data_IF_521928221681
#
_entry.id   IF_521928221681
#
_cell.length_a   1.000
_cell.length_b   1.000
_cell.length_c   1.000
_cell.angle_alpha   90.00
_cell.angle_beta   90.00
_cell.angle_gamma   90.00
#
_symmetry.space_group_name_H-M   'P 1'
#
loop_
_entity.id
_entity.type
_entity.pdbx_description
1 polymer ?
#
# COMPACT_ATOMS: atom_id res chain seq x y z
N UNK A 1 14.87 0.83 -3.76
CA UNK A 1 13.58 0.98 -2.64
C UNK A 1 13.20 -0.34 -1.72
N UNK A 2 12.48 -1.39 -3.12
CA UNK A 2 11.31 -2.54 -2.47
C UNK A 2 12.36 -3.43 -3.00
N UNK A 3 11.32 -4.87 -2.92
CA UNK A 3 11.83 -5.96 -3.66
C UNK A 3 10.22 -6.34 -4.21
N UNK A 4 9.80 -6.77 -4.70
CA UNK A 4 8.37 -7.54 -5.04
C UNK A 4 8.46 -8.91 -3.71
N UNK A 5 7.17 -9.03 -3.77
CA UNK A 5 7.10 -10.17 -3.04
C UNK A 5 6.43 -11.41 -3.45
N UNK A 6 7.07 -12.35 -2.98
CA UNK A 6 6.42 -13.64 -4.27
C UNK A 6 5.96 -14.44 -2.24
N UNK A 7 6.33 -14.07 -1.50
CA UNK A 7 5.90 -15.02 -0.27
C UNK A 7 4.58 -15.30 -0.53
N UNK A 8 4.03 -16.49 -0.22
CA UNK A 8 2.49 -16.91 -0.56
C UNK A 8 2.16 -17.21 0.80
N UNK A 9 0.83 -17.24 1.16
CA UNK A 9 -0.09 -17.74 2.33
C UNK A 9 0.60 -19.02 3.06
N UNK A 10 1.30 -19.61 3.67
CA UNK A 10 1.53 -20.64 4.19
C UNK A 10 0.39 -21.93 5.09
N UNK A 11 -0.54 -20.66 5.23
CA UNK A 11 -2.06 -20.95 6.40
C UNK A 11 -1.63 -20.46 7.53
N UNK A 12 -0.82 -19.62 7.62
CA UNK A 12 -0.15 -19.10 8.99
C UNK A 12 -1.39 -17.61 9.48
N UNK A 13 -2.05 -17.47 8.06
CA UNK A 13 -3.23 -16.14 8.36
C UNK A 13 -4.30 -17.11 7.94
N UNK A 14 -5.26 -16.51 8.47
CA UNK A 14 -6.62 -16.98 8.40
C UNK A 14 -7.07 -15.89 7.29
N UNK A 15 -8.78 -16.35 7.02
CA UNK A 15 -9.61 -15.13 6.15
C UNK A 15 -9.91 -14.02 6.90
N UNK A 16 -9.88 -14.04 8.39
CA UNK A 16 -9.42 -12.33 9.39
C UNK A 16 -8.62 -11.66 9.11
N UNK A 17 -7.47 -11.99 9.09
CA UNK A 17 -6.15 -11.44 8.32
C UNK A 17 -6.49 -10.73 6.89
N UNK A 18 -7.85 -11.03 6.10
CA UNK A 18 -7.60 -10.61 4.43
C UNK A 18 -7.42 -8.92 4.75
N UNK A 19 -6.82 -8.38 4.29
CA UNK A 19 -6.45 -7.24 4.37
C UNK A 19 -7.63 -6.70 3.02
N UNK A 20 -8.06 -5.08 3.10
CA UNK A 20 -8.87 -4.59 1.92
C UNK A 20 -7.70 -3.31 1.48
N UNK A 21 -6.89 -3.80 0.21
CA UNK A 21 -5.90 -2.82 -0.36
C UNK A 21 -6.64 -1.42 -0.73
N UNK A 22 -7.98 -1.30 -1.14
CA UNK A 22 -8.65 0.38 -1.69
C UNK A 22 -8.77 0.76 -0.21
N UNK A 23 -9.16 0.47 0.92
CA UNK A 23 -9.75 0.72 2.04
C UNK A 23 -8.61 0.79 3.27
N UNK A 24 -7.56 -0.32 3.53
CA UNK A 24 -6.77 -0.59 4.32
C UNK A 24 -7.36 -0.77 5.63
N UNK A 25 -8.04 -1.49 6.12
CA UNK A 25 -8.81 -2.67 7.02
C UNK A 25 -8.73 -4.31 6.74
N UNK A 26 -9.00 -4.46 7.81
CA UNK A 26 -9.39 -5.92 7.93
C UNK A 26 -10.86 -6.26 7.41
N UNK A 27 -10.60 -7.28 6.10
CA UNK A 27 -11.84 -7.27 5.70
C UNK A 27 -12.31 -9.40 5.77
N UNK A 28 -12.76 -9.71 6.70
CA UNK A 28 -12.76 -10.95 6.91
C UNK A 28 -13.94 -11.31 5.87
N UNK A 29 -13.82 -12.28 5.02
CA UNK A 29 -14.41 -12.99 3.66
C UNK A 29 -14.85 -14.41 4.13
N UNK A 30 -16.33 -14.07 4.57
CA UNK A 30 -17.08 -15.33 4.77
C UNK A 30 -17.34 -15.91 3.40
N UNK A 31 -17.28 -15.84 1.99
CA UNK A 31 -17.59 -16.16 0.71
C UNK A 31 -16.11 -17.42 0.84
N UNK A 32 -14.86 -17.21 1.12
CA UNK A 32 -13.95 -18.06 1.23
C UNK A 32 -14.37 -19.02 2.35
N UNK A 33 -14.70 -20.50 1.51
CA UNK A 33 -15.28 -21.61 2.17
C UNK A 33 -14.12 -22.62 2.33
N UNK A 34 -13.09 -22.36 1.33
CA UNK A 34 -12.48 -23.45 1.05
C UNK A 34 -10.85 -22.38 1.66
N UNK A 35 -10.54 -23.28 2.90
CA UNK A 35 -9.49 -22.30 3.14
C UNK A 35 -7.80 -22.47 2.17
N UNK A 36 -7.79 -23.70 1.40
CA UNK A 36 -6.62 -23.82 0.64
C UNK A 36 -6.63 -22.72 -0.02
N UNK A 37 -7.48 -22.32 -0.98
CA UNK A 37 -7.98 -20.88 -1.55
C UNK A 37 -7.15 -19.75 -0.73
N UNK A 38 -7.00 -19.44 0.79
CA UNK A 38 -5.51 -18.61 0.85
C UNK A 38 -4.80 -18.25 0.90
N UNK A 39 -4.19 -20.12 0.04
CA UNK A 39 -2.30 -20.20 -0.46
C UNK A 39 -2.22 -19.59 -1.35
N UNK A 40 -3.44 -18.83 -1.83
CA UNK A 40 -3.01 -18.14 -3.35
C UNK A 40 -2.56 -16.79 -2.97
N UNK A 41 -3.22 -16.06 -1.69
CA UNK A 41 -2.89 -14.88 -1.43
C UNK A 41 -1.24 -14.50 -0.85
N UNK A 42 -1.44 -13.36 -1.21
CA UNK A 42 0.44 -12.86 -0.98
C UNK A 42 0.64 -12.70 0.30
N UNK A 43 1.64 -12.81 1.30
CA UNK A 43 1.29 -12.10 2.48
C UNK A 43 2.08 -10.72 2.70
N UNK A 44 1.30 -9.89 3.36
CA UNK A 44 1.08 -8.38 3.37
C UNK A 44 1.48 -8.17 4.61
N UNK A 45 2.76 -7.76 5.29
CA UNK A 45 3.17 -7.57 6.39
C UNK A 45 3.36 -5.83 6.31
N UNK A 46 3.06 -5.60 7.81
CA UNK A 46 3.04 -3.52 7.99
C UNK A 46 4.04 -3.71 7.74
N UNK A 47 4.04 -2.16 6.56
CA UNK A 47 4.76 -1.57 5.91
C UNK A 47 5.01 -2.06 4.38
N UNK A 48 4.62 -2.97 3.81
CA UNK A 48 4.00 -3.39 2.41
C UNK A 48 3.67 -2.71 1.91
N UNK A 49 3.77 -2.57 0.47
CA UNK A 49 3.24 -1.48 -0.66
C UNK A 49 2.27 -2.75 -1.19
N UNK A 50 1.06 -1.85 -1.73
CA UNK A 50 0.16 -3.11 -2.85
C UNK A 50 -0.20 -1.90 -3.66
N UNK A 51 -0.06 -2.18 -5.00
CA UNK A 51 -0.44 -1.33 -6.47
C UNK A 51 -2.27 -1.76 -6.81
N UNK A 52 -2.60 -0.47 -6.42
CA UNK A 52 -3.71 -0.75 -6.82
C UNK A 52 -4.34 0.29 -8.33
N UNK A 53 -4.42 -0.39 -9.55
CA UNK A 53 -5.11 -0.13 -10.86
C UNK A 53 -5.86 0.43 -10.98
N UNK A 54 -6.44 0.65 -9.94
CA UNK A 54 -8.09 1.47 -10.70
C UNK A 54 -7.92 3.06 -10.62
N UNK A 55 -8.17 3.42 -12.16
CA UNK A 55 -8.31 4.92 -12.41
C UNK A 55 -9.50 5.86 -11.17
N UNK A 56 -8.70 6.45 -11.24
CA UNK A 56 -10.29 7.77 -10.47
C UNK A 56 -9.13 9.44 -11.03
N UNK A 57 -10.34 9.89 -10.32
CA UNK A 57 -9.83 11.57 -10.38
C UNK A 57 -8.76 12.06 -9.76
N UNK A 58 -8.62 11.25 -8.65
CA UNK A 58 -7.57 11.86 -7.60
C UNK A 58 -5.96 10.94 -8.32
N UNK A 59 -6.20 9.62 -9.22
CA UNK A 59 -4.89 8.79 -9.65
C UNK A 59 -4.82 8.36 -11.04
N UNK A 60 -4.80 9.40 -11.73
CA UNK A 60 -4.65 8.71 -13.01
C UNK A 60 -4.47 7.61 -13.63
N UNK A 61 -3.19 7.07 -12.79
CA UNK A 61 -2.16 5.98 -13.27
C UNK A 61 -2.37 4.68 -12.28
N UNK A 62 -3.42 4.73 -11.60
CA UNK A 62 -3.37 3.69 -10.31
C UNK A 62 -2.66 4.22 -9.33
N UNK A 63 -2.57 4.00 -7.59
CA UNK A 63 -1.95 4.11 -6.89
C UNK A 63 -1.01 3.10 -5.61
N UNK A 64 -0.18 3.08 -5.43
CA UNK A 64 0.45 1.88 -4.15
C UNK A 64 -0.61 2.55 -2.93
N UNK A 65 -0.64 1.58 -2.23
CA UNK A 65 -1.35 1.76 -0.89
C UNK A 65 -0.52 0.59 0.18
N UNK A 66 -0.06 2.09 1.27
CA UNK A 66 1.03 1.04 2.21
C UNK A 66 0.03 0.22 3.16
N UNK A 67 0.51 -0.62 3.63
CA UNK A 67 0.01 -1.23 4.85
C UNK A 67 0.14 -0.89 6.30
N UNK A 68 -0.79 -0.05 7.14
CA UNK A 68 -0.73 0.86 8.17
C UNK A 68 -0.95 0.07 9.48
N UNK A 69 -1.93 -1.03 8.76
CA UNK A 69 -2.94 -2.01 10.12
C UNK A 69 -2.07 -2.95 10.54
N UNK A 70 -1.27 -3.57 10.57
CA UNK A 70 -1.23 -4.93 10.70
C UNK A 70 -0.62 -6.19 9.59
N UNK A 71 0.01 -6.97 10.26
CA UNK A 71 0.67 -7.96 9.23
C UNK A 71 -0.91 -9.04 9.01
N UNK A 72 -0.87 -9.32 7.55
CA UNK A 72 -2.12 -10.08 7.22
C UNK A 72 -1.65 -10.99 5.69
N UNK A 73 -2.89 -11.12 5.22
CA UNK A 73 -2.93 -10.89 3.16
C UNK A 73 -3.93 -10.88 2.34
N UNK A 74 -3.55 -10.61 1.09
CA UNK A 74 -3.68 -9.74 0.36
C UNK A 74 -4.36 -10.54 -1.12
N UNK A 75 -5.33 -10.38 -2.24
CA UNK A 75 -5.87 -11.00 -2.72
C UNK A 75 -4.27 -11.11 -4.03
N UNK A 76 -4.04 -12.56 -4.74
CA UNK A 76 -3.33 -12.49 -5.11
C UNK A 76 -2.92 -11.60 -6.52
N UNK A 77 -4.02 -11.04 -6.96
CA UNK A 77 -4.58 -10.21 -8.08
C UNK A 77 -3.34 -8.69 -7.74
N UNK A 78 -2.97 -8.27 -6.55
CA UNK A 78 -2.17 -7.37 -6.36
C UNK A 78 -0.68 -7.74 -6.15
N UNK A 79 -0.15 -6.98 -6.93
CA UNK A 79 1.51 -6.49 -6.80
C UNK A 79 1.93 -6.18 -5.89
N UNK A 80 2.53 -6.97 -4.60
CA UNK A 80 2.99 -6.55 -2.97
C UNK A 80 4.46 -6.22 -3.44
N UNK A 81 4.99 -5.28 -2.54
CA UNK A 81 6.40 -5.09 -2.61
C UNK A 81 6.74 -4.42 -0.95
N UNK A 82 7.85 -5.13 -0.40
CA UNK A 82 7.78 -5.04 0.24
C UNK A 82 9.91 -3.94 0.42
N UNK A 83 9.67 -3.14 1.39
CA UNK A 83 10.63 -2.31 1.56
C UNK A 83 12.23 -2.99 1.94
N UNK A 84 13.37 -2.78 1.26
CA UNK A 84 14.54 -3.23 1.67
C UNK A 84 15.68 -2.02 2.70
N UNK A 85 14.94 -1.31 2.62
CA UNK A 85 15.96 0.12 4.10
C UNK A 85 14.85 0.58 4.90
N UNK A 86 15.49 1.24 5.84
CA UNK A 86 14.82 1.64 7.03
C UNK A 86 13.75 2.98 6.11
N UNK A 87 12.87 3.02 7.04
CA UNK A 87 11.77 4.21 6.40
C UNK A 87 10.86 4.35 7.68
N UNK A 88 10.39 5.72 7.80
CA UNK A 88 9.56 5.69 8.57
C UNK A 88 7.72 5.38 8.34
N UNK A 89 7.52 4.14 8.77
CA UNK A 89 5.87 4.00 8.57
C UNK A 89 4.65 5.41 8.30
N UNK A 90 5.14 6.18 9.18
CA UNK A 90 3.96 7.23 9.54
C UNK A 90 4.10 7.96 8.42
N UNK A 91 5.20 8.78 8.11
CA UNK A 91 5.41 9.49 6.56
C UNK A 91 4.95 8.61 5.56
N UNK A 92 5.94 7.82 4.91
CA UNK A 92 4.70 6.64 3.75
C UNK A 92 3.81 6.85 4.29
N UNK A 93 2.80 6.42 4.94
CA UNK A 93 1.43 6.65 5.01
C UNK A 93 0.80 8.04 4.32
N UNK A 94 1.04 8.88 4.10
CA UNK A 94 1.09 10.21 3.30
C UNK A 94 1.58 10.17 2.06
N UNK A 95 3.34 10.10 2.08
CA UNK A 95 4.05 10.46 0.98
C UNK A 95 3.34 9.00 -0.46
N UNK A 96 3.17 8.06 0.13
CA UNK A 96 3.09 6.99 -0.94
C UNK A 96 1.56 7.18 -1.65
N UNK A 97 0.76 8.27 -1.14
CA UNK A 97 -0.77 8.53 -1.57
C UNK A 97 -0.73 10.06 -2.05
N UNK A 98 0.87 10.56 -2.18
CA UNK A 98 0.89 11.91 -2.93
C UNK A 98 1.14 12.11 -4.22
N UNK A 99 0.30 12.59 -5.36
CA UNK A 99 0.72 12.35 -6.28
C UNK A 99 1.32 13.27 -7.14
N UNK A 100 2.06 14.39 -6.19
CA UNK A 100 3.22 14.86 -6.62
C UNK A 100 4.74 14.36 -6.42
N UNK A 101 4.51 13.49 -5.29
CA UNK A 101 5.36 12.37 -5.17
C UNK A 101 5.72 11.15 -6.38
N UNK A 102 4.55 10.27 -6.33
CA UNK A 102 4.31 9.46 -7.33
C UNK A 102 3.95 9.32 -8.80
N UNK A 103 2.90 9.93 -9.35
CA UNK A 103 2.69 10.56 -10.35
C UNK A 103 3.13 10.39 -11.25
N UNK A 104 4.84 10.82 -11.54
CA UNK A 104 6.06 11.03 -12.65
C UNK A 104 6.50 9.96 -12.31
N UNK A 105 6.29 8.88 -11.32
CA UNK A 105 7.06 7.80 -11.00
C UNK A 105 6.21 6.42 -11.83
N UNK A 106 4.58 6.82 -11.67
CA UNK A 106 3.50 5.25 -11.64
C UNK A 106 3.70 6.09 -13.63
N UNK A 107 3.58 7.02 -14.18
CA UNK A 107 3.81 7.40 -15.42
C UNK A 107 4.78 6.33 -16.20
N UNK A 108 6.01 6.43 -15.37
CA UNK A 108 6.92 5.70 -16.28
C UNK A 108 6.78 3.97 -16.13
N UNK A 109 6.37 3.59 -14.76
CA UNK A 109 5.89 2.09 -14.48
C UNK A 109 4.65 1.45 -15.25
N UNK A 110 3.80 2.60 -15.45
CA UNK A 110 2.56 2.08 -15.51
C UNK A 110 2.05 1.92 -17.41
N UNK A 111 1.12 0.72 -17.69
CA UNK A 111 0.25 1.07 -19.03
C UNK A 111 -1.43 0.64 -18.85
N UNK A 112 -1.38 1.58 -19.39
CA UNK A 112 -2.76 1.88 -19.85
C UNK A 112 -3.43 0.75 -20.22
N UNK A 113 -4.58 0.48 -19.58
CA UNK A 113 -5.82 -0.16 -20.02
C UNK A 113 -7.03 0.24 -19.76
N UNK A 114 -8.19 -0.24 -20.65
CA UNK A 114 -9.40 0.66 -20.46
C UNK A 114 -9.59 1.57 -19.25
N UNK A 115 -10.29 0.54 -17.60
CA UNK A 115 -10.85 0.75 -16.40
C UNK A 115 -9.45 0.88 -15.21
N UNK A 116 -8.30 0.57 -15.66
CA UNK A 116 -6.98 -0.33 -15.26
C UNK A 116 -5.75 0.72 -15.58
N UNK A 117 -4.90 0.34 -15.02
CA UNK A 117 -3.53 0.52 -15.35
C UNK A 117 -2.68 -0.85 -14.47
N UNK A 118 -1.87 -1.36 -15.87
CA UNK A 118 -1.17 -2.67 -14.86
C UNK A 118 0.01 -1.90 -14.61
N UNK A 119 1.13 -2.30 -14.01
CA UNK A 119 2.36 -1.90 -13.57
C UNK A 119 2.99 -2.66 -14.37
N UNK A 120 4.54 -2.33 -14.59
CA UNK A 120 5.34 -2.95 -14.82
C UNK A 120 6.03 -3.19 -14.03
N UNK A 121 6.31 -4.35 -12.96
CA UNK A 121 6.93 -4.41 -11.83
C UNK A 121 8.62 -4.05 -11.81
N UNK A 122 8.95 -4.86 -12.84
CA UNK A 122 10.43 -4.35 -13.50
C UNK A 122 10.71 -3.07 -13.81
N UNK A 123 10.20 -2.07 -13.99
CA UNK A 123 10.29 -0.85 -14.48
C UNK A 123 10.20 -0.45 -12.78
N UNK A 124 9.28 -0.50 -12.31
CA UNK A 124 9.07 0.32 -11.06
C UNK A 124 10.33 -0.03 -9.97
N UNK A 125 10.72 -1.59 -10.04
CA UNK A 125 11.83 -1.74 -9.49
C UNK A 125 13.14 -1.30 -9.39
N UNK A 126 13.30 -0.44 -11.32
CA UNK A 126 14.24 0.53 -11.32
C UNK A 126 14.39 1.78 -11.20
N UNK A 127 13.15 2.33 -10.49
CA UNK A 127 12.68 3.53 -10.30
C UNK A 127 13.21 3.83 -8.89
N UNK A 128 13.91 5.70 -8.21
CA UNK A 128 14.52 5.37 -7.57
C UNK A 128 13.95 7.46 -7.51
N UNK A 129 13.42 7.37 -5.76
CA UNK A 129 12.91 8.72 -5.43
C UNK A 129 13.50 9.30 -4.44
N UNK A 130 13.63 10.48 -4.36
CA UNK A 130 14.13 11.40 -3.66
C UNK A 130 13.50 11.19 -2.44
N UNK A 131 13.85 10.93 -1.07
CA UNK A 131 13.17 11.07 -0.29
C UNK A 131 14.47 11.24 1.34
N UNK A 132 13.62 11.85 2.09
CA UNK A 132 14.50 12.91 3.15
C UNK A 132 15.02 11.90 3.99
N UNK A 133 16.49 11.84 5.24
CA UNK A 133 16.60 10.87 6.32
C UNK A 133 16.00 10.66 7.51
N UNK A 134 15.53 9.37 7.37
CA UNK A 134 14.57 8.64 8.71
C UNK A 134 14.70 9.31 9.63
N UNK A 135 15.39 10.22 10.16
CA UNK A 135 15.12 11.03 11.48
C UNK A 135 13.76 12.21 10.89
N UNK A 136 14.22 12.81 9.47
CA UNK A 136 12.91 13.89 8.79
C UNK A 136 12.07 12.74 8.91
N UNK A 137 11.50 12.11 8.04
CA UNK A 137 10.79 11.26 8.07
C UNK A 137 9.61 11.49 9.19
N UNK A 138 10.41 10.60 10.55
CA UNK A 138 9.83 10.53 11.30
C UNK A 138 9.46 11.98 11.76
N UNK A 139 10.14 12.87 11.86
CA UNK A 139 9.37 14.51 12.47
C UNK A 139 8.28 14.75 11.79
N UNK A 140 8.39 14.37 10.21
CA UNK A 140 7.19 14.84 8.93
C UNK A 140 6.11 14.25 9.38
N UNK A 141 6.22 12.92 9.58
CA UNK A 141 5.37 11.81 9.82
C UNK A 141 4.35 12.20 11.04
N UNK A 142 5.16 12.24 12.21
CA UNK A 142 4.70 12.75 13.22
C UNK A 142 3.66 14.27 13.20
N UNK A 143 4.10 15.05 12.53
CA UNK A 143 4.03 16.33 12.40
C UNK A 143 2.71 15.79 11.53
N UNK A 144 2.44 15.13 10.51
CA UNK A 144 1.08 15.04 10.28
C UNK A 144 0.25 14.33 10.51
N UNK A 145 0.85 13.44 11.11
CA UNK A 145 -0.20 12.76 12.08
C UNK A 145 -1.00 13.61 13.68
N UNK A 146 -0.10 14.48 14.07
CA UNK A 146 -0.87 15.27 14.90
C UNK A 146 -2.04 16.34 14.57
N UNK A 147 -1.38 17.42 13.30
CA UNK A 147 -2.57 17.86 12.21
C UNK A 147 -3.72 16.89 12.35
N UNK A 148 -3.86 15.59 11.57
CA UNK A 148 -5.07 14.86 11.59
C UNK A 148 -5.57 14.35 12.54
N UNK A 149 -5.10 14.21 14.11
CA UNK A 149 -5.59 14.14 15.26
C UNK A 149 -6.02 15.78 15.39
N UNK A 150 -5.79 16.49 15.82
CA UNK A 150 -6.28 18.14 15.86
C UNK A 150 -7.79 17.71 14.96
N UNK A 151 -7.69 17.81 13.22
CA UNK A 151 -9.11 18.15 12.84
C UNK A 151 -10.33 16.93 13.07
N UNK A 152 -9.66 15.71 13.54
CA UNK A 152 -10.74 14.46 13.75
C UNK A 152 -11.40 15.14 15.07
N UNK A 153 -10.49 15.54 15.97
CA UNK A 153 -11.48 16.45 17.43
C UNK A 153 -11.61 17.39 16.69
N UNK A 154 -11.57 18.65 15.89
CA UNK A 154 -12.59 19.28 15.84
C UNK A 154 -13.88 19.14 15.15
N UNK A 155 -13.54 18.10 14.03
CA UNK A 155 -15.17 17.41 13.64
C UNK A 155 -15.69 16.93 14.48
N UNK A 156 -15.36 16.64 15.79
CA UNK A 156 -16.07 15.69 16.64
C UNK A 156 -16.90 16.75 17.58
N UNK A 157 -16.12 17.90 17.63
CA UNK A 157 -16.82 18.82 18.66
C UNK A 157 -18.55 19.78 17.84
N UNK A 158 -18.16 19.45 16.87
CA UNK A 158 -19.39 20.31 15.71
C UNK A 158 -20.63 19.28 15.33
#
# INVERSE_FOLDING_TARGET
MYDRVSEKNDLSYTKEQIISVANMYFKPDSYITDEEYLRTYNVFLLGDIAFEGNKSKNYAHGRFVENTIGNGIVSHVFDVFRPKIDFDLLYWKYAINNERIMGDLLVRCTKASTMMTNLVAADFLKESLLVPSVEEQKKIGQYLTQLDNLITLHQRKD
#
